data_IF_976901712135
#
_entry.id   IF_976901712135
#
_cell.length_a   1.000
_cell.length_b   1.000
_cell.length_c   1.000
_cell.angle_alpha   90.00
_cell.angle_beta   90.00
_cell.angle_gamma   90.00
#
_symmetry.space_group_name_H-M   'P 1'
#
loop_
_entity.id
_entity.type
_entity.pdbx_description
1 polymer ?
#
# COMPACT_ATOMS: atom_id res chain seq x y z
N UNK A 1 4.01 0.72 7.38
CA UNK A 1 4.91 -0.12 6.52
C UNK A 1 4.95 -1.41 7.15
N UNK A 2 5.31 -1.84 8.13
CA UNK A 2 5.66 -2.57 9.04
C UNK A 2 4.72 -3.99 9.35
N UNK A 3 3.48 -3.39 9.22
CA UNK A 3 2.10 -3.97 9.05
C UNK A 3 1.49 -4.87 7.76
N UNK A 4 2.31 -4.55 6.80
CA UNK A 4 1.80 -4.73 5.38
C UNK A 4 3.01 -5.93 4.99
N UNK A 5 3.66 -5.65 5.21
CA UNK A 5 4.61 -6.70 5.54
C UNK A 5 4.68 -7.94 6.33
N UNK A 6 4.28 -7.87 7.12
CA UNK A 6 3.38 -8.64 8.31
C UNK A 6 1.99 -9.79 7.39
N UNK A 7 1.53 -9.39 6.49
CA UNK A 7 0.18 -10.34 5.92
C UNK A 7 0.65 -11.41 5.63
N UNK A 8 -0.06 -11.99 5.25
CA UNK A 8 0.33 -13.31 5.14
C UNK A 8 0.21 -13.31 3.24
N UNK A 9 1.15 -13.85 2.31
CA UNK A 9 1.01 -13.73 1.17
C UNK A 9 1.48 -12.82 0.75
N UNK A 10 2.05 -11.74 1.91
CA UNK A 10 3.15 -10.78 1.36
C UNK A 10 4.42 -10.86 1.13
N UNK A 11 5.27 -10.95 0.24
CA UNK A 11 6.75 -11.21 0.02
C UNK A 11 7.78 -9.81 0.32
N UNK A 12 6.91 -8.95 -0.04
CA UNK A 12 7.85 -7.35 0.11
C UNK A 12 7.21 -6.51 -0.28
N UNK A 13 7.32 -5.30 0.51
CA UNK A 13 6.75 -4.03 -0.22
C UNK A 13 8.14 -3.01 -0.80
N UNK A 14 7.86 -2.48 -1.60
CA UNK A 14 8.80 -1.47 -2.78
C UNK A 14 8.73 -0.61 -2.39
N UNK A 15 9.52 0.43 -2.06
CA UNK A 15 9.52 1.72 -1.95
C UNK A 15 9.29 2.61 -3.55
N UNK A 16 8.29 2.80 -3.72
CA UNK A 16 8.55 4.04 -5.74
C UNK A 16 8.55 5.29 -5.17
N UNK A 17 8.28 5.92 -6.21
CA UNK A 17 8.32 7.52 -6.26
C UNK A 17 7.94 8.12 -5.21
N UNK A 18 8.55 9.38 -4.62
CA UNK A 18 7.80 10.18 -3.54
C UNK A 18 7.31 11.72 -4.46
N UNK A 19 6.07 11.61 -3.87
CA UNK A 19 5.40 13.45 -4.55
C UNK A 19 5.25 13.91 -3.13
N UNK A 20 6.24 15.06 -2.95
CA UNK A 20 6.70 15.81 -1.75
C UNK A 20 5.54 16.59 -1.87
N UNK A 21 4.27 17.26 -0.66
CA UNK A 21 3.31 18.25 -0.55
C UNK A 21 2.40 17.69 -1.13
N UNK A 22 2.06 16.26 -1.84
CA UNK A 22 0.67 15.78 -2.06
C UNK A 22 0.14 15.08 -0.93
N UNK A 23 -1.37 15.38 -0.73
CA UNK A 23 -1.91 14.39 0.07
C UNK A 23 -2.98 13.48 -0.34
N UNK A 24 -3.68 12.62 0.03
CA UNK A 24 -4.36 11.27 -0.30
C UNK A 24 -5.32 11.73 -0.43
N UNK A 25 -6.10 12.98 0.76
CA UNK A 25 -7.73 13.81 0.97
C UNK A 25 -7.24 14.47 2.00
N UNK A 26 -8.11 15.16 2.34
CA UNK A 26 -8.60 16.09 3.67
C UNK A 26 -9.04 14.44 4.62
N UNK A 27 -8.10 15.13 5.30
CA UNK A 27 -8.30 13.89 6.97
C UNK A 27 -7.17 12.81 6.71
N UNK A 28 -6.67 12.86 5.71
CA UNK A 28 -5.66 11.56 5.85
C UNK A 28 -4.57 11.64 6.73
N UNK A 29 -4.17 10.67 7.38
CA UNK A 29 -2.90 10.59 8.24
C UNK A 29 -1.93 9.99 7.71
N UNK A 30 -0.88 10.49 8.56
CA UNK A 30 0.76 9.22 7.76
C UNK A 30 0.51 8.09 8.41
N UNK A 31 0.77 7.38 7.61
CA UNK A 31 0.91 6.00 7.35
C UNK A 31 -0.70 5.81 6.67
N UNK A 32 -1.63 6.33 6.28
CA UNK A 32 -2.85 6.27 5.47
C UNK A 32 -2.51 5.15 3.96
N UNK A 33 -3.21 4.73 3.54
CA UNK A 33 -2.89 3.39 2.35
C UNK A 33 -3.77 3.87 1.29
N UNK A 34 -3.62 4.15 0.52
CA UNK A 34 -5.07 3.33 -0.78
C UNK A 34 -4.52 2.69 -2.49
N UNK A 35 -5.01 1.51 -2.21
CA UNK A 35 -4.69 0.86 -3.10
C UNK A 35 -5.33 1.60 -5.04
N UNK A 36 -4.49 1.54 -5.50
CA UNK A 36 -4.69 2.45 -6.85
C UNK A 36 -5.25 1.06 -7.69
N UNK A 37 -4.13 -0.11 -8.06
CA UNK A 37 -4.81 -1.28 -8.76
C UNK A 37 -3.72 -2.08 -8.80
N UNK A 38 -4.71 -3.50 -9.15
CA UNK A 38 -3.43 -5.29 -9.07
C UNK A 38 -3.05 -4.81 -10.24
N UNK A 39 -1.63 -5.18 -10.13
CA UNK A 39 -0.62 -5.81 -11.62
C UNK A 39 -0.58 -6.85 -11.12
N UNK A 40 0.71 -7.52 -12.32
CA UNK A 40 0.98 -8.47 -12.25
C UNK A 40 2.40 -9.15 -11.20
N UNK A 41 1.31 -9.87 -10.14
CA UNK A 41 2.45 -10.45 -9.21
C UNK A 41 2.65 -9.06 -7.82
N UNK A 42 1.15 -8.29 -7.52
CA UNK A 42 1.12 -7.91 -6.96
C UNK A 42 -0.12 -6.75 -6.97
N UNK A 43 0.47 -5.69 -5.97
CA UNK A 43 -0.90 -4.15 -5.72
C UNK A 43 0.18 -3.14 -5.85
N UNK A 44 -0.48 -1.80 -6.59
CA UNK A 44 0.23 -0.92 -6.76
C UNK A 44 -0.30 0.23 -5.88
N UNK A 45 0.37 0.95 -4.86
CA UNK A 45 -0.71 1.64 -3.97
C UNK A 45 -0.12 2.92 -3.67
N UNK A 46 -0.24 3.84 -3.09
CA UNK A 46 0.03 4.71 -2.12
C UNK A 46 0.32 5.18 -0.71
N UNK A 47 0.64 5.36 -0.20
CA UNK A 47 0.96 5.86 1.57
C UNK A 47 1.32 7.01 1.46
N UNK A 48 0.41 7.82 2.37
CA UNK A 48 0.58 9.54 3.30
C UNK A 48 1.66 8.86 4.21
N UNK A 49 3.03 9.83 3.91
CA UNK A 49 4.13 10.30 4.37
C UNK A 49 3.72 11.43 5.20
N UNK A 50 4.69 11.96 6.04
CA UNK A 50 4.64 13.06 6.52
C UNK A 50 5.25 14.47 5.87
N UNK A 51 5.61 13.78 4.69
CA UNK A 51 6.00 14.74 3.87
C UNK A 51 5.11 14.96 2.47
N UNK A 52 4.23 13.84 2.01
CA UNK A 52 3.55 14.19 1.37
C UNK A 52 3.19 12.37 0.49
N UNK A 53 2.56 12.14 -0.31
CA UNK A 53 2.54 10.99 -1.27
C UNK A 53 3.96 10.14 -1.40
N UNK A 54 3.54 9.16 -0.93
CA UNK A 54 5.05 7.90 -1.27
C UNK A 54 4.13 6.66 -2.06
N UNK A 55 4.48 6.30 -3.00
CA UNK A 55 4.35 5.37 -4.03
C UNK A 55 4.64 3.96 -3.51
N UNK A 56 3.90 3.21 -3.36
CA UNK A 56 4.55 1.76 -2.57
C UNK A 56 3.51 0.39 -3.76
N UNK A 57 4.74 -0.65 -3.91
CA UNK A 57 4.56 -1.68 -4.66
C UNK A 57 4.84 -2.56 -3.74
N UNK A 58 3.22 -3.49 -3.58
CA UNK A 58 2.95 -4.63 -2.45
C UNK A 58 3.52 -5.67 -3.68
N UNK A 59 4.58 -6.82 -3.12
CA UNK A 59 4.43 -7.89 -4.07
C UNK A 59 4.17 -8.99 -3.29
N UNK A 60 3.16 -9.56 -3.87
CA UNK A 60 1.95 -10.90 -3.26
C UNK A 60 2.50 -12.14 -4.14
N UNK A 61 2.89 -13.43 -3.18
CA UNK A 61 2.79 -14.60 -3.49
C UNK A 61 1.46 -15.12 -4.20
N UNK A 62 1.70 -16.02 -5.97
CA UNK A 62 0.74 -16.39 -6.60
C UNK A 62 -0.15 -16.55 -6.13
N UNK A 63 -1.50 -16.18 -6.22
CA UNK A 63 -3.33 -16.72 -5.74
C UNK A 63 -3.40 -16.15 -4.39
N UNK A 64 -2.66 -15.56 -3.66
CA UNK A 64 -2.75 -14.58 -2.64
C UNK A 64 -3.27 -13.58 -2.74
N UNK A 65 -3.83 -13.25 -3.86
CA UNK A 65 -4.14 -11.42 -4.10
C UNK A 65 -5.15 -10.88 -3.90
N UNK A 66 -5.75 -11.80 -3.89
CA UNK A 66 -7.52 -11.24 -3.45
C UNK A 66 -7.50 -11.26 -2.17
N UNK A 67 -6.96 -12.38 -0.93
CA UNK A 67 -6.54 -12.33 0.05
C UNK A 67 -6.19 -11.39 0.80
N UNK A 68 -5.15 -10.65 0.31
CA UNK A 68 -4.30 -9.56 0.60
C UNK A 68 -4.80 -8.79 0.43
N UNK A 69 -5.52 -8.68 -0.48
CA UNK A 69 -6.45 -7.40 -1.32
C UNK A 69 -7.74 -6.88 -0.43
N UNK A 70 -8.17 -7.78 0.50
CA UNK A 70 -9.03 -7.89 1.54
C UNK A 70 -9.02 -7.32 2.51
N UNK A 71 -7.66 -8.12 3.19
CA UNK A 71 -6.77 -7.59 4.54
C UNK A 71 -6.24 -6.08 3.98
N UNK A 72 -5.81 -5.54 3.09
CA UNK A 72 -5.25 -4.45 3.28
C UNK A 72 -6.58 -3.10 3.17
N UNK A 73 -7.60 -3.69 2.33
CA UNK A 73 -8.91 -2.94 2.72
C UNK A 73 -9.24 -2.57 4.65
N UNK A 74 -9.48 -3.63 4.83
CA UNK A 74 -9.59 -3.63 6.31
C UNK A 74 -8.73 -3.07 7.48
N UNK A 75 -7.52 -2.75 7.07
CA UNK A 75 -6.30 -1.86 7.64
C UNK A 75 -6.45 -0.51 7.59
N UNK A 76 -7.53 -0.27 6.44
CA UNK A 76 -7.83 0.67 6.17
C UNK A 76 -8.90 2.08 7.08
N UNK A 77 -9.30 1.29 7.82
CA UNK A 77 -10.49 1.26 9.10
C UNK A 77 -9.97 1.33 10.40
#
# INVERSE_FOLDING_TARGET
MRRIEALDGVVGVIIGRSFGGKSLGAGSRTGSLKVQRQVSGGLKAVTQSSKGLQEIYIRIEPGMEEKVSAEILNLQL
#
